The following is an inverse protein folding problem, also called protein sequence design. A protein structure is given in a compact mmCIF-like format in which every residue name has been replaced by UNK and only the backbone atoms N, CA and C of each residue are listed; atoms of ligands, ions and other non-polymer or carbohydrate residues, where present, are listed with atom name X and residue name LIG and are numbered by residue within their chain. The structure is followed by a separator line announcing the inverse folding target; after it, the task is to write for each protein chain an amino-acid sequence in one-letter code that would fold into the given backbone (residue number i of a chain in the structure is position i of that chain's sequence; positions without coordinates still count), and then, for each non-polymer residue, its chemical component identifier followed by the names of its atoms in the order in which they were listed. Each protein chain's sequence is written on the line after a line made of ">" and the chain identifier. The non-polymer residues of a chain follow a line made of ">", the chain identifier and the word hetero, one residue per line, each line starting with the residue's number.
data_IF_220904100106
#
_entry.id   IF_220904100106
#
_cell.length_a   1.000
_cell.length_b   1.000
_cell.length_c   1.000
_cell.angle_alpha   90.00
_cell.angle_beta   90.00
_cell.angle_gamma   90.00
#
_symmetry.space_group_name_H-M   'P 1'
#
loop_
_entity.id
_entity.type
_entity.pdbx_description
1 polymer ?
#
# COMPACT_ATOMS: atom_id res chain seq x y z
N UNK A 1 -16.62 4.48 -18.79
CA UNK A 1 -15.62 5.99 -17.49
C UNK A 1 -16.53 5.61 -16.58
N UNK A 2 -15.23 5.57 -15.35
CA UNK A 2 -15.74 5.77 -14.14
C UNK A 2 -16.72 6.88 -14.18
N UNK A 3 -17.81 6.38 -12.55
CA UNK A 3 -18.53 7.24 -12.29
C UNK A 3 -18.67 8.88 -11.80
N UNK A 4 -17.25 8.97 -11.03
CA UNK A 4 -16.79 9.36 -10.42
C UNK A 4 -15.73 10.43 -11.33
N UNK A 5 -15.32 9.64 -12.40
CA UNK A 5 -14.64 10.33 -13.64
C UNK A 5 -15.95 11.52 -14.20
N UNK A 6 -16.82 11.46 -14.59
CA UNK A 6 -17.81 11.65 -15.43
C UNK A 6 -18.98 12.95 -14.59
N UNK A 7 -18.87 12.23 -13.19
CA UNK A 7 -19.46 13.45 -11.78
C UNK A 7 -18.90 15.13 -12.32
N UNK A 8 -17.29 14.69 -12.14
CA UNK A 8 -16.54 15.78 -11.96
C UNK A 8 -15.96 16.38 -13.03
N UNK A 9 -16.23 15.43 -13.88
CA UNK A 9 -15.92 16.29 -15.66
C UNK A 9 -17.07 17.23 -15.87
N UNK A 10 -18.43 16.98 -15.46
CA UNK A 10 -19.31 17.67 -15.55
C UNK A 10 -19.51 18.47 -14.90
N UNK A 11 -19.42 18.55 -13.32
CA UNK A 11 -19.35 19.71 -12.51
C UNK A 11 -18.15 20.60 -12.90
N UNK A 12 -17.46 20.40 -13.36
CA UNK A 12 -16.39 21.37 -13.87
C UNK A 12 -16.99 22.05 -15.39
N UNK A 13 -17.53 21.16 -16.40
CA UNK A 13 -18.41 22.02 -17.16
C UNK A 13 -19.42 22.86 -17.00
N UNK A 14 -20.13 22.70 -16.34
CA UNK A 14 -21.47 23.44 -15.67
C UNK A 14 -20.63 24.63 -14.65
N UNK A 15 -19.47 24.36 -14.22
CA UNK A 15 -19.20 25.50 -13.54
C UNK A 15 -18.04 26.55 -14.80
N UNK A 16 -18.24 25.53 -15.43
CA UNK A 16 -17.46 26.98 -16.80
C UNK A 16 -18.74 28.03 -17.27
N UNK A 17 -19.52 27.62 -17.63
CA UNK A 17 -21.03 27.82 -18.31
C UNK A 17 -21.47 28.59 -17.19
N UNK A 18 -20.87 29.06 -15.88
CA UNK A 18 -21.71 30.09 -14.83
C UNK A 18 -22.19 29.49 -14.18
N UNK A 19 -23.06 28.42 -13.74
CA UNK A 19 -23.55 27.81 -13.05
C UNK A 19 -23.35 28.03 -11.32
N UNK A 20 -23.97 28.18 -10.64
CA UNK A 20 -24.26 28.47 -8.86
C UNK A 20 -23.51 26.76 -8.47
N UNK A 21 -22.66 26.76 -7.36
CA UNK A 21 -22.05 25.92 -7.35
C UNK A 21 -23.19 24.65 -6.35
N UNK A 22 -24.10 25.53 -5.45
CA UNK A 22 -25.39 24.60 -5.13
C UNK A 22 -26.09 24.13 -6.34
N UNK A 23 -26.38 24.49 -7.48
CA UNK A 23 -27.28 24.14 -8.61
C UNK A 23 -26.58 22.95 -9.18
N UNK A 24 -24.95 23.19 -9.12
CA UNK A 24 -24.34 22.03 -9.83
C UNK A 24 -24.33 21.20 -8.99
N UNK A 25 -24.15 21.03 -7.64
CA UNK A 25 -24.40 20.01 -6.96
C UNK A 25 -24.92 19.10 -6.53
N UNK A 26 -26.20 19.51 -7.10
CA UNK A 26 -27.68 18.98 -6.94
C UNK A 26 -27.85 18.30 -8.31
N UNK A 27 -27.59 18.84 -9.64
CA UNK A 27 -27.66 18.01 -10.68
C UNK A 27 -26.95 17.12 -10.60
N UNK A 28 -25.25 17.23 -10.27
CA UNK A 28 -24.72 16.33 -10.37
C UNK A 28 -24.42 14.95 -9.50
N UNK A 29 -25.04 15.33 -8.25
CA UNK A 29 -25.21 14.72 -7.05
C UNK A 29 -23.72 14.60 -6.55
N UNK A 30 -23.45 15.62 -6.04
CA UNK A 30 -22.09 16.00 -5.59
C UNK A 30 -22.30 17.30 -4.17
N UNK A 31 -20.93 16.92 -3.11
CA UNK A 31 -21.53 17.71 -1.87
C UNK A 31 -20.91 19.03 -2.78
N UNK A 32 -21.33 20.49 -2.07
CA UNK A 32 -20.97 21.66 -2.15
C UNK A 32 -19.09 21.45 -1.63
N UNK A 33 -18.99 21.28 -0.91
CA UNK A 33 -17.15 20.49 -0.13
C UNK A 33 -16.76 20.14 -1.77
N UNK A 34 -17.26 19.11 -1.94
CA UNK A 34 -16.44 18.30 -3.02
C UNK A 34 -16.27 19.42 -4.53
N UNK A 35 -17.01 19.39 -4.82
CA UNK A 35 -17.19 21.25 -5.81
C UNK A 35 -15.98 21.64 -5.44
N UNK A 36 -16.11 22.54 -4.35
CA UNK A 36 -15.22 23.31 -4.28
C UNK A 36 -13.56 22.88 -4.33
N UNK A 37 -13.08 21.65 -3.27
CA UNK A 37 -12.59 21.10 -3.28
C UNK A 37 -11.67 20.47 -4.93
N UNK A 38 -12.61 20.29 -5.60
CA UNK A 38 -12.64 20.09 -7.27
C UNK A 38 -12.01 21.29 -7.99
N UNK A 39 -12.72 22.71 -7.73
CA UNK A 39 -12.28 23.63 -7.93
C UNK A 39 -10.61 23.81 -7.86
N UNK A 40 -10.77 24.10 -7.12
CA UNK A 40 -9.18 24.24 -6.09
C UNK A 40 -8.19 23.21 -6.99
N UNK A 41 -8.49 21.68 -6.80
CA UNK A 41 -7.73 21.07 -7.90
C UNK A 41 -7.43 21.35 -9.19
N UNK A 42 -8.48 21.58 -9.89
CA UNK A 42 -8.32 22.36 -11.00
C UNK A 42 -7.40 23.05 -11.38
N UNK A 43 -7.25 24.27 -10.83
CA UNK A 43 -6.09 25.01 -10.52
C UNK A 43 -4.98 24.68 -10.19
N UNK A 44 -4.63 23.68 -9.69
CA UNK A 44 -3.57 22.81 -9.31
C UNK A 44 -2.88 21.67 -10.77
N UNK A 45 -3.57 21.02 -11.00
CA UNK A 45 -3.91 19.96 -11.89
C UNK A 45 -4.48 19.60 -13.25
N UNK A 46 -5.33 20.73 -12.90
CA UNK A 46 -5.99 21.05 -14.33
C UNK A 46 -6.93 19.76 -14.68
N UNK A 47 -7.05 19.30 -16.00
CA UNK A 47 -8.03 18.14 -15.91
C UNK A 47 -7.53 16.95 -15.07
N UNK A 48 -6.20 16.56 -15.20
CA UNK A 48 -5.82 15.68 -14.01
C UNK A 48 -6.95 15.70 -12.84
N UNK A 49 -6.99 16.64 -12.14
CA UNK A 49 -7.96 16.43 -11.34
C UNK A 49 -9.25 15.51 -11.24
N UNK A 50 -9.91 15.13 -11.81
CA UNK A 50 -11.17 14.50 -12.69
C UNK A 50 -10.64 13.03 -12.06
N UNK A 51 -9.73 12.58 -11.85
CA UNK A 51 -8.90 11.18 -11.61
C UNK A 51 -8.97 11.57 -10.14
N UNK A 52 -8.72 9.96 -9.42
CA UNK A 52 -8.47 9.60 -8.25
C UNK A 52 -7.08 9.38 -7.58
N UNK A 53 -6.56 10.19 -6.93
CA UNK A 53 -5.22 10.36 -6.58
C UNK A 53 -4.82 8.82 -6.03
N UNK A 54 -3.78 8.20 -5.84
CA UNK A 54 -3.30 6.89 -5.94
C UNK A 54 -3.50 7.19 -4.01
N UNK A 55 -4.29 6.13 -3.93
CA UNK A 55 -4.74 6.05 -2.26
C UNK A 55 -3.35 6.06 -1.67
N UNK A 56 -3.27 6.33 -0.93
CA UNK A 56 -1.97 6.32 0.27
C UNK A 56 -2.52 5.47 1.41
N UNK A 57 -2.02 3.93 0.72
CA UNK A 57 -2.47 3.05 1.75
C UNK A 57 -1.41 3.39 3.05
N UNK A 58 -2.09 2.54 4.19
CA UNK A 58 -1.36 2.58 5.21
C UNK A 58 0.22 1.73 5.31
N UNK A 59 0.99 2.81 5.38
CA UNK A 59 2.53 2.60 5.92
C UNK A 59 2.77 1.01 6.08
N UNK A 60 3.39 0.05 5.71
CA UNK A 60 3.75 -1.20 5.99
C UNK A 60 4.38 -1.14 7.46
N UNK A 61 3.61 -1.44 8.73
CA UNK A 61 4.74 -1.48 9.89
C UNK A 61 6.27 -2.03 9.89
N UNK A 62 6.66 -3.04 8.74
CA UNK A 62 8.15 -3.15 8.46
C UNK A 62 7.75 -2.96 6.98
N UNK A 63 9.49 -1.97 7.11
CA UNK A 63 9.53 -1.57 5.62
C UNK A 63 10.20 -2.70 4.59
N UNK A 64 9.90 -2.32 3.48
CA UNK A 64 10.04 -3.18 2.67
C UNK A 64 11.73 -3.66 2.47
N UNK A 65 12.69 -2.63 2.97
CA UNK A 65 14.18 -2.93 3.35
C UNK A 65 14.43 -4.45 4.13
N UNK A 66 13.46 -4.11 5.70
CA UNK A 66 13.68 -4.81 6.62
C UNK A 66 13.16 -6.26 6.18
N UNK A 67 12.09 -6.28 4.93
CA UNK A 67 11.48 -7.16 4.50
C UNK A 67 12.44 -8.42 3.73
N UNK A 68 13.15 -7.18 3.01
CA UNK A 68 14.01 -7.76 1.76
C UNK A 68 15.62 -8.72 2.73
N UNK A 69 15.63 -7.94 3.46
CA UNK A 69 17.05 -8.54 4.88
C UNK A 69 16.61 -9.85 5.51
N UNK A 70 15.10 -9.96 5.48
CA UNK A 70 14.18 -11.10 6.22
C UNK A 70 14.61 -12.37 5.51
N UNK A 71 14.02 -11.77 4.22
CA UNK A 71 14.38 -12.83 3.09
C UNK A 71 15.57 -13.56 2.41
N UNK A 72 16.36 -12.72 2.53
CA UNK A 72 17.79 -12.87 2.43
C UNK A 72 18.30 -13.76 3.35
N UNK A 73 17.88 -13.57 4.60
CA UNK A 73 18.57 -14.54 6.01
C UNK A 73 17.65 -15.67 5.75
N UNK A 74 16.54 -15.85 5.31
CA UNK A 74 15.96 -17.46 5.35
C UNK A 74 16.39 -17.98 4.07
N UNK A 75 17.27 -17.14 2.93
CA UNK A 75 17.20 -17.66 1.66
C UNK A 75 18.94 -18.50 2.06
N UNK A 76 19.66 -18.01 3.27
CA UNK A 76 21.03 -18.65 3.67
C UNK A 76 20.81 -20.16 4.81
N UNK A 77 22.39 -19.88 5.04
CA UNK A 77 22.35 -21.38 5.56
C UNK A 77 21.76 -20.97 7.23
N UNK A 78 21.27 -21.92 7.90
CA UNK A 78 21.05 -21.57 8.99
C UNK A 78 22.12 -21.59 10.07
N UNK A 79 22.30 -21.24 11.62
CA UNK A 79 23.43 -21.09 12.02
C UNK A 79 23.83 -22.93 12.65
N UNK A 80 24.76 -22.78 12.99
CA UNK A 80 25.71 -24.03 13.77
C UNK A 80 24.47 -24.84 14.18
N UNK A 81 24.58 -25.93 14.22
CA UNK A 81 23.15 -26.73 15.10
C UNK A 81 21.96 -26.94 14.78
N UNK A 82 21.72 -26.36 13.55
CA UNK A 82 20.19 -26.44 13.20
C UNK A 82 20.77 -26.70 11.80
N UNK A 83 19.59 -27.75 11.42
CA UNK A 83 19.37 -28.27 9.97
C UNK A 83 18.53 -27.80 8.92
N UNK A 84 18.22 -26.70 9.42
CA UNK A 84 16.85 -25.56 8.72
C UNK A 84 16.56 -24.39 9.36
N UNK A 85 15.91 -23.46 8.76
CA UNK A 85 15.28 -22.25 9.47
C UNK A 85 14.27 -22.39 10.01
N UNK A 86 13.76 -22.23 10.95
CA UNK A 86 12.34 -21.78 11.75
C UNK A 86 11.79 -20.56 12.08
N UNK A 87 11.05 -20.41 11.75
CA UNK A 87 10.27 -19.03 12.07
C UNK A 87 11.01 -18.14 13.53
N UNK A 88 10.60 -19.31 14.62
CA UNK A 88 11.09 -18.77 16.40
C UNK A 88 12.55 -18.06 15.74
N UNK A 89 13.13 -19.13 15.20
CA UNK A 89 14.98 -18.64 14.69
C UNK A 89 14.99 -17.54 13.75
N UNK A 90 14.58 -17.57 13.14
CA UNK A 90 14.83 -16.78 12.04
C UNK A 90 14.16 -14.81 12.94
N UNK A 91 13.07 -15.09 13.89
CA UNK A 91 12.54 -14.14 14.57
C UNK A 91 14.02 -13.42 15.60
N UNK A 92 14.20 -14.74 16.48
CA UNK A 92 15.05 -14.16 17.42
C UNK A 92 16.85 -13.35 16.72
N UNK A 93 17.35 -14.48 15.62
CA UNK A 93 18.09 -14.15 14.99
C UNK A 93 18.29 -12.62 14.01
N UNK A 94 16.68 -11.92 13.78
CA UNK A 94 16.30 -10.97 13.78
C UNK A 94 16.52 -9.97 14.52
N UNK A 95 16.35 -10.03 16.03
CA UNK A 95 16.52 -9.37 17.06
C UNK A 95 17.82 -9.09 17.45
N UNK A 96 18.40 -10.34 17.19
CA UNK A 96 19.97 -10.37 17.98
C UNK A 96 20.76 -9.32 16.54
N UNK A 97 20.62 -9.66 15.08
CA UNK A 97 21.60 -8.75 14.65
C UNK A 97 20.83 -7.04 14.55
N UNK A 98 20.04 -6.44 15.68
CA UNK A 98 19.60 -5.74 15.92
C UNK A 98 18.95 -4.57 14.92
N UNK A 99 18.10 -5.58 14.04
CA UNK A 99 17.27 -4.82 12.62
C UNK A 99 16.16 -4.44 12.94
N UNK A 100 15.66 -4.89 14.67
CA UNK A 100 14.03 -4.72 15.14
C UNK A 100 14.30 -5.03 15.94
N UNK A 101 13.75 -4.03 17.37
CA UNK A 101 13.45 -4.33 19.12
C UNK A 101 12.89 -5.42 19.43
N UNK A 102 12.13 -6.22 18.82
CA UNK A 102 11.23 -7.43 18.93
C UNK A 102 10.21 -7.20 17.56
N UNK A 103 10.24 -9.29 17.22
CA UNK A 103 9.60 -9.35 16.54
C UNK A 103 8.85 -10.67 16.53
N UNK A 104 7.39 -10.94 16.44
CA UNK A 104 6.91 -11.97 16.50
C UNK A 104 7.07 -12.91 15.51
N UNK A 105 7.32 -14.18 15.61
CA UNK A 105 7.41 -15.14 14.69
C UNK A 105 6.26 -15.40 13.15
N UNK A 106 5.00 -15.02 13.75
CA UNK A 106 4.22 -15.10 13.00
C UNK A 106 4.18 -13.77 12.00
N UNK A 107 4.82 -12.91 12.20
CA UNK A 107 5.36 -12.09 11.73
C UNK A 107 6.57 -11.72 10.70
N UNK A 108 7.45 -13.00 10.78
CA UNK A 108 8.24 -13.23 10.19
C UNK A 108 7.68 -14.33 9.06
N UNK A 109 6.39 -15.16 9.50
CA UNK A 109 5.71 -16.19 8.21
C UNK A 109 5.03 -15.07 7.83
N UNK A 110 4.24 -14.10 8.23
CA UNK A 110 3.41 -13.28 6.90
C UNK A 110 4.53 -12.37 6.04
N UNK A 111 5.63 -12.17 6.51
CA UNK A 111 6.67 -11.34 5.71
C UNK A 111 6.84 -12.48 4.33
N UNK A 112 7.57 -13.81 4.91
CA UNK A 112 8.22 -14.50 3.84
C UNK A 112 6.94 -15.19 3.15
N UNK A 113 5.72 -15.42 3.44
CA UNK A 113 4.61 -15.84 3.05
C UNK A 113 3.87 -14.76 1.61
N UNK A 114 4.53 -13.25 1.72
CA UNK A 114 4.03 -12.64 0.78
C UNK A 114 4.97 -12.42 -0.05
N UNK A 115 6.30 -12.92 0.11
CA UNK A 115 7.59 -12.80 -0.70
C UNK A 115 7.69 -13.89 -1.72
N UNK A 116 6.87 -15.00 -1.35
CA UNK A 116 7.11 -16.26 -1.88
C UNK A 116 8.11 -17.24 -1.56
N UNK A 117 8.84 -16.57 -0.64
CA UNK A 117 9.83 -17.43 0.17
C UNK A 117 9.46 -18.65 1.26
N UNK A 118 9.71 -19.61 0.85
CA UNK A 118 9.26 -20.69 1.79
C UNK A 118 10.29 -21.33 2.17
N UNK A 119 10.89 -21.28 3.90
CA UNK A 119 11.95 -22.29 3.84
C UNK A 119 11.74 -23.13 4.75
N UNK A 120 10.81 -23.27 4.99
CA UNK A 120 10.10 -24.61 5.74
C UNK A 120 9.93 -26.08 4.17
N UNK A 121 9.56 -25.16 3.10
CA UNK A 121 9.78 -26.16 2.06
C UNK A 121 10.82 -27.17 2.07
N UNK A 122 10.71 -28.58 2.49
CA UNK A 122 11.16 -29.75 2.49
C UNK A 122 11.90 -29.96 0.86
N UNK A 123 12.94 -30.27 -0.36
CA UNK A 123 12.63 -30.41 -1.33
C UNK A 123 12.48 -31.98 -0.72
N UNK A 124 11.41 -31.84 -1.98
CA UNK A 124 10.94 -33.80 -2.56
C UNK A 124 12.50 -34.08 -3.42
N UNK A 125 13.33 -34.38 -3.18
CA UNK A 125 14.43 -35.34 -3.83
C UNK A 125 13.51 -35.99 -5.08
N UNK A 126 14.57 -35.80 -5.68
CA UNK A 126 14.65 -35.87 -7.75
C UNK A 126 15.07 -37.65 -7.22
#
# INVERSE_FOLDING_TARGET
>A
MEVRVYKRARALLLAHEGFKDQEIAQQVGLSRVTLVNLRRRFQQERLQCIYDRPRSGRKPLFDGNLRAKITALACSDPPEGYGRWSLRLLADRVVELGWVEGIHFDTVGRILKKTNSNPNRSEAGV
#
